data_IF_695303638776
#
_entry.id   IF_695303638776
#
_cell.length_a   1.000
_cell.length_b   1.000
_cell.length_c   1.000
_cell.angle_alpha   90.00
_cell.angle_beta   90.00
_cell.angle_gamma   90.00
#
_symmetry.space_group_name_H-M   'P 1'
#
loop_
_entity.id
_entity.type
_entity.pdbx_description
1 polymer ?
#
# COMPACT_ATOMS: atom_id res chain seq x y z
N UNK A 1 11.38 1.76 18.98
CA UNK A 1 12.83 2.00 18.23
C UNK A 1 12.76 3.48 19.05
N UNK A 2 12.37 3.83 19.15
CA UNK A 2 12.43 5.62 19.76
C UNK A 2 13.48 5.40 20.81
N UNK A 3 13.36 4.87 22.07
CA UNK A 3 13.92 4.30 23.38
C UNK A 3 14.91 3.34 23.06
N UNK A 4 15.23 2.81 22.31
CA UNK A 4 16.38 2.28 21.50
C UNK A 4 17.55 2.69 20.93
N UNK A 5 16.80 3.95 20.38
CA UNK A 5 17.78 4.82 19.55
C UNK A 5 18.34 5.96 20.36
N UNK A 6 17.71 6.60 21.16
CA UNK A 6 18.17 7.49 22.33
C UNK A 6 19.00 7.08 23.77
N UNK A 7 20.17 6.84 23.61
CA UNK A 7 20.39 6.15 25.01
C UNK A 7 20.94 7.22 26.17
N UNK A 8 20.06 7.69 26.38
CA UNK A 8 19.91 9.09 27.87
C UNK A 8 18.76 9.19 28.18
N UNK A 9 18.03 8.27 28.81
CA UNK A 9 17.30 9.25 29.91
C UNK A 9 16.93 10.48 30.09
N UNK A 10 16.61 11.14 29.30
CA UNK A 10 16.63 12.74 29.58
C UNK A 10 15.26 13.79 30.40
N UNK A 11 14.77 12.52 30.99
CA UNK A 11 14.19 12.81 31.97
C UNK A 11 13.02 13.42 31.55
N UNK A 12 12.14 13.16 29.87
CA UNK A 12 11.28 14.21 29.32
C UNK A 12 11.73 15.72 28.91
N UNK A 13 12.98 16.11 29.33
CA UNK A 13 12.93 17.17 28.15
C UNK A 13 13.10 17.15 26.70
N UNK A 14 13.26 15.89 26.06
CA UNK A 14 13.63 15.65 24.29
C UNK A 14 12.13 15.04 23.91
N UNK A 15 10.91 14.97 24.93
CA UNK A 15 9.87 14.71 24.58
C UNK A 15 9.35 15.33 23.02
N UNK A 16 9.40 16.64 23.01
CA UNK A 16 9.18 17.11 22.14
C UNK A 16 9.67 16.47 20.74
N UNK A 17 10.99 16.33 20.83
CA UNK A 17 11.18 15.42 19.13
C UNK A 17 10.94 13.95 19.11
N UNK A 18 10.22 13.44 19.95
CA UNK A 18 9.21 12.34 19.57
C UNK A 18 7.98 12.72 19.09
N UNK A 19 7.25 14.01 19.73
CA UNK A 19 6.04 14.46 19.03
C UNK A 19 6.25 15.01 17.62
N UNK A 20 7.58 15.76 17.69
CA UNK A 20 7.82 15.98 15.75
C UNK A 20 7.79 15.26 15.13
N UNK A 21 8.40 13.79 15.64
CA UNK A 21 8.09 12.23 14.49
C UNK A 21 6.51 11.86 14.78
N UNK A 22 6.01 11.79 15.86
CA UNK A 22 4.54 11.34 15.71
C UNK A 22 3.51 12.59 14.66
N UNK A 23 3.88 13.62 14.97
CA UNK A 23 3.00 14.38 14.00
C UNK A 23 3.07 14.18 12.81
N UNK A 24 4.65 13.97 12.04
CA UNK A 24 4.99 13.83 11.06
C UNK A 24 4.65 12.19 10.32
N UNK A 25 4.80 11.62 10.98
CA UNK A 25 3.81 10.03 10.69
C UNK A 25 2.34 10.19 10.70
N UNK A 26 1.56 11.32 11.46
CA UNK A 26 0.69 11.10 12.13
C UNK A 26 -0.34 12.15 10.22
N UNK A 27 0.46 12.97 9.85
CA UNK A 27 0.52 13.65 8.57
C UNK A 27 0.32 12.88 7.46
N UNK A 28 1.33 11.52 7.67
CA UNK A 28 2.22 10.96 6.46
C UNK A 28 0.63 9.82 6.08
N UNK A 29 0.19 9.34 7.24
CA UNK A 29 -0.89 8.31 7.33
C UNK A 29 -2.32 8.88 6.97
N UNK A 30 -2.41 9.80 7.53
CA UNK A 30 -3.53 10.96 6.94
C UNK A 30 -3.81 10.98 5.23
N UNK A 31 -2.15 11.39 4.36
CA UNK A 31 -2.13 11.18 3.09
C UNK A 31 -2.36 9.74 2.46
N UNK A 32 -1.86 8.74 3.38
CA UNK A 32 -1.94 7.70 2.98
C UNK A 32 -3.78 6.95 2.64
N UNK A 33 -4.06 7.79 3.70
CA UNK A 33 -5.71 6.89 3.99
C UNK A 33 -6.93 7.58 2.79
N UNK A 34 -5.88 8.88 2.52
CA UNK A 34 -6.94 9.49 1.41
C UNK A 34 -6.26 9.06 0.03
N UNK A 35 -5.78 8.13 0.02
CA UNK A 35 -5.19 6.57 -1.13
C UNK A 35 -5.91 5.70 -1.10
N UNK A 36 -6.11 4.83 -0.24
CA UNK A 36 -6.56 3.34 0.17
C UNK A 36 -7.61 3.40 -1.09
N UNK A 37 -8.58 4.36 -1.47
CA UNK A 37 -9.42 4.06 -2.99
C UNK A 37 -8.67 3.38 -3.75
N UNK A 38 -7.37 4.02 -3.95
CA UNK A 38 -6.26 3.62 -5.16
C UNK A 38 -5.93 2.39 -4.74
N UNK A 39 -5.13 2.37 -4.16
CA UNK A 39 -4.31 0.91 -3.83
C UNK A 39 -5.89 -0.39 -4.04
N UNK A 40 -6.82 -0.22 -3.34
CA UNK A 40 -8.39 -1.00 -3.45
C UNK A 40 -8.57 -1.02 -4.96
N UNK A 41 -8.68 -0.10 -5.51
CA UNK A 41 -9.05 0.14 -7.14
C UNK A 41 -7.40 -1.18 -7.93
N UNK A 42 -6.54 -0.61 -8.01
CA UNK A 42 -5.18 -1.22 -7.98
C UNK A 42 -5.36 -2.91 -7.80
N UNK A 43 -4.99 -3.61 -6.50
CA UNK A 43 -5.86 -4.41 -6.20
C UNK A 43 -6.77 -5.40 -6.89
N UNK A 44 -7.94 -4.58 -7.22
CA UNK A 44 -8.69 -5.76 -8.33
C UNK A 44 -8.30 -5.42 -9.48
N UNK A 45 -7.62 -4.47 -9.95
CA UNK A 45 -7.23 -5.37 -11.57
C UNK A 45 -6.12 -5.92 -11.68
N UNK A 46 -5.42 -5.79 -10.82
CA UNK A 46 -4.09 -6.97 -10.54
C UNK A 46 -4.52 -7.66 -10.35
N UNK A 47 -5.16 -8.65 -9.56
CA UNK A 47 -6.02 -9.65 -9.10
C UNK A 47 -6.84 -10.17 -10.13
N UNK A 48 -7.56 -9.36 -10.87
CA UNK A 48 -8.44 -9.67 -12.51
C UNK A 48 -6.97 -10.12 -13.75
N UNK A 49 -6.37 -9.66 -13.53
CA UNK A 49 -4.95 -9.93 -14.73
C UNK A 49 -4.92 -9.18 -15.60
N UNK A 50 -5.97 -7.60 -15.42
CA UNK A 50 -5.66 -6.17 -16.24
C UNK A 50 -4.42 -5.82 -15.69
N UNK A 51 -2.99 -5.42 -16.09
CA UNK A 51 -1.71 -5.50 -15.76
C UNK A 51 -1.68 -4.25 -16.30
N UNK A 52 -2.30 -3.98 -17.60
CA UNK A 52 -2.47 -2.71 -18.82
C UNK A 52 -2.71 -1.25 -17.83
N UNK A 53 -4.26 -1.79 -17.18
CA UNK A 53 -5.16 -1.02 -16.68
C UNK A 53 -4.18 -0.68 -14.93
N UNK A 54 -3.41 -1.84 -14.19
CA UNK A 54 -2.84 -1.43 -12.65
C UNK A 54 -1.91 -0.84 -13.42
N UNK A 55 -0.97 -1.03 -14.46
CA UNK A 55 0.11 -0.23 -14.30
C UNK A 55 -0.45 1.13 -14.75
N UNK A 56 -1.34 1.52 -15.70
CA UNK A 56 -1.88 2.74 -15.68
C UNK A 56 -1.98 3.41 -14.70
N UNK A 57 -2.91 3.25 -13.20
CA UNK A 57 -3.41 3.71 -11.98
C UNK A 57 -2.16 3.67 -11.33
N UNK A 58 -1.09 3.28 -11.46
CA UNK A 58 0.27 3.22 -11.14
C UNK A 58 0.92 4.54 -11.27
N UNK A 59 1.29 4.59 -12.47
CA UNK A 59 1.65 5.39 -13.01
C UNK A 59 0.83 7.23 -12.62
N UNK A 60 -0.38 6.94 -12.70
CA UNK A 60 -1.38 8.25 -12.23
C UNK A 60 -0.76 8.47 -10.82
N UNK A 61 -1.06 7.67 -9.84
CA UNK A 61 -0.24 7.59 -8.48
C UNK A 61 0.51 7.82 -8.37
N UNK A 62 1.79 7.71 -8.80
CA UNK A 62 2.89 8.05 -8.53
C UNK A 62 2.97 9.55 -8.94
N UNK A 63 2.81 10.08 -10.60
CA UNK A 63 2.69 11.24 -10.91
C UNK A 63 1.81 12.34 -9.90
N UNK A 64 0.48 12.10 -9.18
CA UNK A 64 0.20 13.12 -8.60
C UNK A 64 0.73 12.62 -7.04
N UNK A 65 1.23 11.70 -6.82
CA UNK A 65 1.60 11.77 -4.76
C UNK A 65 2.82 11.87 -4.70
N UNK A 66 4.04 11.93 -5.88
CA UNK A 66 5.25 12.29 -5.73
C UNK A 66 5.73 13.41 -5.04
N UNK A 67 5.25 14.01 -5.42
CA UNK A 67 5.79 15.54 -5.26
C UNK A 67 5.29 15.76 -3.30
N UNK A 68 4.20 15.29 -3.02
CA UNK A 68 3.72 15.27 -1.68
C UNK A 68 4.72 14.15 -0.80
N UNK A 69 4.63 12.95 -1.35
CA UNK A 69 5.18 12.21 -0.74
C UNK A 69 7.30 12.56 -0.50
N UNK A 70 7.63 13.19 -1.15
CA UNK A 70 9.18 13.35 -1.30
C UNK A 70 9.03 14.47 -0.23
N UNK A 71 8.31 15.28 0.07
CA UNK A 71 8.12 16.24 0.75
C UNK A 71 7.99 16.10 2.03
N UNK A 72 7.66 14.86 2.71
CA UNK A 72 7.67 13.92 4.17
C UNK A 72 8.78 13.19 4.28
N UNK A 73 9.64 12.63 3.03
CA UNK A 73 10.66 12.22 2.78
C UNK A 73 11.88 13.14 3.54
N UNK A 74 11.97 14.20 2.99
CA UNK A 74 12.53 15.44 3.09
C UNK A 74 12.37 15.86 4.40
N UNK A 75 10.96 15.86 5.08
CA UNK A 75 11.01 16.29 6.45
C UNK A 75 11.46 15.52 7.22
N UNK A 76 11.35 14.20 7.13
CA UNK A 76 11.94 13.26 7.94
C UNK A 76 13.16 13.00 8.14
N UNK A 77 14.10 13.26 7.03
CA UNK A 77 15.52 13.33 6.88
C UNK A 77 15.89 14.63 7.82
N UNK A 78 15.60 15.88 7.85
CA UNK A 78 15.80 17.11 8.30
C UNK A 78 15.43 16.54 9.97
N UNK A 79 14.47 16.18 10.29
CA UNK A 79 14.22 15.53 12.02
C UNK A 79 15.59 14.82 12.43
N UNK A 80 15.33 13.86 11.45
CA UNK A 80 16.77 12.29 11.85
C UNK A 80 18.18 13.05 11.91
N UNK A 81 18.23 14.31 11.27
CA UNK A 81 19.58 14.93 11.26
C UNK A 81 19.66 15.76 12.12
N UNK A 82 19.24 16.81 12.53
CA UNK A 82 18.43 18.18 13.85
C UNK A 82 18.60 17.03 15.67
N UNK A 83 17.71 15.82 15.45
CA UNK A 83 18.02 15.26 16.62
C UNK A 83 18.89 14.27 16.58
N UNK A 84 19.39 13.77 15.48
CA UNK A 84 20.40 12.90 15.52
C UNK A 84 20.00 11.64 15.85
N UNK A 85 18.45 10.94 15.80
CA UNK A 85 17.76 9.95 16.10
C UNK A 85 17.27 9.61 14.70
N UNK A 86 17.87 8.23 14.77
CA UNK A 86 17.06 7.70 13.29
C UNK A 86 15.87 6.38 13.85
N UNK A 87 14.81 6.32 13.63
CA UNK A 87 13.39 5.70 13.31
C UNK A 87 13.44 4.74 12.12
N UNK A 88 14.12 3.59 12.38
CA UNK A 88 14.29 2.84 10.87
C UNK A 88 12.56 2.16 10.29
N UNK A 89 11.60 2.16 11.18
CA UNK A 89 10.50 1.31 10.65
C UNK A 89 9.83 3.15 10.04
N UNK A 90 9.37 3.66 11.08
CA UNK A 90 9.34 5.24 10.54
C UNK A 90 9.71 5.78 8.87
N UNK A 91 11.32 5.32 9.11
CA UNK A 91 12.08 5.55 7.73
C UNK A 91 11.38 4.79 6.89
N UNK A 92 10.98 3.54 6.82
CA UNK A 92 10.71 2.61 5.67
C UNK A 92 8.98 3.17 5.60
N UNK A 93 8.28 2.86 6.47
CA UNK A 93 7.06 3.03 6.28
C UNK A 93 6.92 4.83 5.47
N UNK A 94 7.32 5.99 5.62
CA UNK A 94 7.65 7.15 5.06
C UNK A 94 8.18 7.26 4.10
N UNK A 95 9.32 6.26 3.60
CA UNK A 95 9.87 6.27 2.45
C UNK A 95 9.68 4.97 1.11
N UNK A 96 8.36 4.21 1.93
CA UNK A 96 7.46 3.05 0.68
C UNK A 96 6.70 3.84 -0.14
N UNK A 97 5.80 5.16 0.51
CA UNK A 97 5.03 5.78 -0.40
C UNK A 97 4.03 5.12 -0.33
N UNK A 98 3.09 5.91 -1.63
CA UNK A 98 1.69 4.53 -1.80
C UNK A 98 2.19 3.53 -2.79
N UNK A 99 3.39 3.81 -3.36
CA UNK A 99 3.99 3.18 -4.38
C UNK A 99 4.70 1.29 -3.78
N UNK A 100 4.73 1.56 -2.43
CA UNK A 100 4.90 0.77 -1.28
C UNK A 100 3.85 -0.33 -1.63
N UNK A 101 2.37 0.38 -1.44
CA UNK A 101 1.22 -0.60 -1.21
C UNK A 101 1.17 -1.13 -2.66
N UNK A 102 1.27 -0.59 -3.65
CA UNK A 102 0.52 -0.91 -4.73
C UNK A 102 1.68 -1.98 -4.88
N UNK A 103 2.86 -2.21 -5.03
CA UNK A 103 4.19 -2.94 -5.40
C UNK A 103 3.72 -4.51 -4.62
N UNK A 104 3.03 -4.09 -2.97
CA UNK A 104 2.62 -5.07 -1.84
C UNK A 104 1.50 -5.64 -3.05
N UNK A 105 0.45 -5.09 -3.36
CA UNK A 105 -0.91 -5.83 -4.49
C UNK A 105 -0.49 -6.69 -5.12
N UNK A 106 0.81 -6.36 -6.27
CA UNK A 106 1.47 -7.08 -7.42
C UNK A 106 1.76 -7.72 -6.73
N UNK A 107 3.01 -8.25 -5.84
CA UNK A 107 3.36 -9.37 -4.72
C UNK A 107 2.46 -10.44 -4.45
N UNK A 108 1.49 -9.98 -3.86
CA UNK A 108 0.44 -10.58 -3.03
C UNK A 108 -0.47 -11.43 -4.29
N UNK A 109 -1.16 -10.80 -5.51
CA UNK A 109 -1.48 -11.56 -7.13
C UNK A 109 -0.71 -12.07 -7.30
N UNK A 110 0.73 -12.17 -7.49
CA UNK A 110 1.59 -13.05 -7.65
C UNK A 110 1.72 -14.32 -7.13
N UNK A 111 1.33 -14.11 -5.63
CA UNK A 111 1.77 -15.28 -4.85
C UNK A 111 0.43 -16.54 -5.54
N UNK A 112 -0.73 -15.93 -5.74
CA UNK A 112 -1.76 -16.61 -5.82
C UNK A 112 -1.35 -17.37 -7.34
N UNK A 113 -0.98 -16.62 -8.32
CA UNK A 113 -0.25 -17.09 -9.41
C UNK A 113 0.79 -18.10 -9.51
N UNK A 114 1.90 -17.75 -8.90
CA UNK A 114 3.20 -18.88 -8.46
C UNK A 114 2.35 -20.23 -7.90
N UNK A 115 1.49 -20.49 -7.84
CA UNK A 115 1.13 -21.92 -6.87
C UNK A 115 0.37 -22.72 -7.85
N UNK A 116 0.80 -24.18 -7.77
CA UNK A 116 0.32 -24.77 -8.81
C UNK A 116 -0.75 -24.82 -8.50
N UNK A 117 -2.12 -25.30 -9.24
CA UNK A 117 -3.90 -25.92 -8.78
C UNK A 117 -4.64 -25.07 -9.41
N UNK A 118 -4.29 -24.04 -10.09
CA UNK A 118 -5.20 -23.04 -10.64
C UNK A 118 -5.48 -23.82 -11.92
N UNK A 119 -6.67 -23.57 -12.20
CA UNK A 119 -7.50 -24.46 -13.32
C UNK A 119 -6.86 -23.92 -14.75
N UNK A 120 -6.40 -24.66 -15.91
CA UNK A 120 -6.06 -23.82 -17.08
C UNK A 120 -4.78 -22.92 -16.92
N UNK A 121 -3.55 -22.82 -15.85
CA UNK A 121 -2.30 -22.27 -15.60
C UNK A 121 -1.47 -23.85 -16.02
N UNK A 122 -0.42 -23.56 -16.75
CA UNK A 122 0.46 -24.65 -17.15
C UNK A 122 1.69 -24.37 -15.83
N UNK A 123 2.70 -25.17 -16.42
CA UNK A 123 3.44 -25.65 -15.46
C UNK A 123 4.66 -24.28 -15.81
N UNK A 124 5.03 -24.23 -16.93
CA UNK A 124 5.52 -22.72 -17.52
C UNK A 124 5.10 -21.66 -16.88
N UNK A 125 3.72 -21.23 -16.71
CA UNK A 125 3.14 -20.24 -15.88
C UNK A 125 3.25 -20.18 -15.18
N UNK A 126 3.51 -21.15 -14.12
CA UNK A 126 3.63 -21.08 -12.81
C UNK A 126 5.53 -20.83 -12.49
N UNK A 127 6.49 -20.57 -13.36
CA UNK A 127 7.41 -21.15 -13.40
C UNK A 127 7.83 -19.30 -13.89
N UNK A 128 7.28 -18.86 -14.49
CA UNK A 128 7.34 -17.49 -14.89
C UNK A 128 6.55 -16.15 -13.65
N UNK A 129 5.77 -16.82 -13.21
CA UNK A 129 5.10 -16.21 -12.49
C UNK A 129 5.72 -16.16 -10.90
N UNK A 130 6.77 -17.21 -10.75
CA UNK A 130 7.24 -17.21 -9.22
C UNK A 130 9.00 -16.58 -9.57
N UNK A 131 9.28 -16.64 -10.71
CA UNK A 131 10.53 -16.13 -10.99
C UNK A 131 10.18 -14.02 -11.22
N UNK A 132 9.09 -13.79 -11.48
CA UNK A 132 8.50 -12.34 -11.35
C UNK A 132 8.63 -12.07 -10.32
N UNK A 133 7.51 -12.87 -9.27
CA UNK A 133 7.55 -12.91 -7.49
C UNK A 133 8.60 -12.86 -6.66
N UNK A 134 9.92 -13.18 -7.31
CA UNK A 134 11.36 -13.55 -6.92
C UNK A 134 12.04 -11.63 -7.30
N UNK A 135 11.55 -11.53 -8.39
CA UNK A 135 12.21 -10.35 -8.72
C UNK A 135 11.33 -9.31 -8.09
N UNK A 136 10.46 -8.83 -7.91
CA UNK A 136 9.53 -7.98 -7.41
C UNK A 136 9.70 -7.94 -6.39
N UNK A 137 10.23 -9.21 -4.89
CA UNK A 137 10.49 -9.13 -3.65
C UNK A 137 11.88 -8.57 -3.57
N UNK A 138 12.48 -8.84 -4.60
CA UNK A 138 14.51 -8.67 -4.05
C UNK A 138 13.97 -7.08 -4.58
N UNK A 139 13.73 -6.55 -5.74
CA UNK A 139 13.89 -5.28 -6.05
C UNK A 139 12.83 -4.01 -4.62
N UNK A 140 11.77 -4.72 -3.98
CA UNK A 140 10.83 -4.34 -2.83
C UNK A 140 12.31 -4.24 -1.61
N UNK A 141 12.34 -5.58 -1.38
CA UNK A 141 13.74 -5.55 -0.51
C UNK A 141 14.97 -4.43 -0.53
N UNK A 142 15.42 -4.12 -1.37
CA UNK A 142 16.47 -3.49 -1.94
C UNK A 142 16.21 -2.14 -1.88
N UNK A 143 15.62 -1.81 -1.70
CA UNK A 143 15.34 -0.26 -0.71
C UNK A 143 14.57 0.57 0.60
N UNK A 144 14.78 -0.83 1.96
CA UNK A 144 14.49 -0.90 2.81
C UNK A 144 15.62 -1.32 3.93
N UNK A 145 15.37 -1.00 5.02
CA UNK A 145 16.60 -0.67 5.92
C UNK A 145 16.31 -2.15 6.91
N UNK A 146 14.50 -2.02 7.18
CA UNK A 146 14.20 -2.87 8.20
C UNK A 146 14.39 -2.52 9.52
N UNK A 147 13.51 -2.25 10.39
CA UNK A 147 13.61 -2.80 11.87
C UNK A 147 14.25 -3.73 12.77
N UNK A 148 14.30 -5.01 11.68
CA UNK A 148 15.22 -6.34 12.71
C UNK A 148 14.55 -6.87 13.82
N UNK A 149 13.16 -6.46 13.98
CA UNK A 149 12.61 -6.75 15.56
C UNK A 149 11.79 -7.70 15.09
N UNK A 150 10.56 -7.28 14.41
CA UNK A 150 9.53 -8.21 13.73
C UNK A 150 9.35 -8.18 12.22
N UNK A 151 9.02 -9.28 11.66
CA UNK A 151 8.52 -9.76 10.04
C UNK A 151 7.63 -8.58 9.66
N UNK A 152 7.95 -7.32 8.71
CA UNK A 152 7.23 -6.64 8.23
C UNK A 152 5.99 -7.00 7.68
N UNK A 153 4.27 -5.91 7.91
CA UNK A 153 3.20 -5.70 7.84
C UNK A 153 3.46 -6.84 6.11
N UNK A 154 3.91 -6.52 5.10
CA UNK A 154 4.45 -6.87 4.01
C UNK A 154 4.41 -8.83 3.64
N UNK A 155 5.38 -8.82 4.38
CA UNK A 155 5.70 -10.45 4.37
C UNK A 155 4.33 -11.13 5.12
N UNK A 156 3.80 -10.46 6.21
CA UNK A 156 2.56 -11.39 6.95
C UNK A 156 1.29 -11.33 6.29
N UNK A 157 1.14 -10.31 5.09
CA UNK A 157 0.12 -10.11 3.96
C UNK A 157 0.34 -11.35 2.63
N UNK A 158 1.97 -11.66 2.33
CA UNK A 158 2.35 -12.37 1.56
C UNK A 158 2.08 -13.82 2.16
N UNK A 159 2.45 -14.05 3.29
CA UNK A 159 2.28 -15.61 3.92
C UNK A 159 0.38 -15.50 3.72
N UNK A 160 -0.25 -14.90 4.58
CA UNK A 160 -1.68 -15.09 4.83
C UNK A 160 -2.37 -15.03 3.05
N UNK A 161 -1.84 -14.88 2.39
CA UNK A 161 -1.96 -15.22 0.56
C UNK A 161 -1.50 -16.34 0.48
N UNK A 162 -0.42 -17.05 1.17
CA UNK A 162 -0.38 -18.23 0.30
C UNK A 162 -0.79 -19.40 1.33
N UNK A 163 -0.76 -19.42 2.73
CA UNK A 163 -2.04 -19.97 3.28
C UNK A 163 -3.22 -20.12 2.56
N UNK A 164 -4.01 -18.89 2.05
CA UNK A 164 -5.17 -19.23 1.64
C UNK A 164 -5.41 -19.53 0.60
N UNK A 165 -4.17 -19.70 -0.63
CA UNK A 165 -3.93 -20.59 -1.80
C UNK A 165 -4.07 -21.78 -1.37
N UNK A 166 -3.39 -22.64 -0.45
CA UNK A 166 -3.24 -23.85 -0.39
C UNK A 166 -4.59 -24.13 0.70
N UNK A 167 -5.33 -23.55 0.92
CA UNK A 167 -6.33 -23.58 1.68
C UNK A 167 -7.66 -23.89 0.56
N UNK A 168 -7.37 -23.32 -0.92
CA UNK A 168 -8.33 -23.47 -2.12
C UNK A 168 -9.44 -22.18 -1.98
N UNK A 169 -8.82 -21.48 -1.29
CA UNK A 169 -9.72 -20.13 -1.60
C UNK A 169 -8.66 -18.72 -1.92
N UNK A 170 -8.29 -18.69 -3.22
CA UNK A 170 -6.92 -17.98 -3.72
C UNK A 170 -8.00 -16.47 -3.85
N UNK A 171 -7.43 -15.55 -3.03
CA UNK A 171 -7.53 -14.05 -3.26
C UNK A 171 -8.75 -13.63 -3.00
N UNK A 172 -9.24 -13.27 -1.42
CA UNK A 172 -10.02 -12.57 -0.87
C UNK A 172 -9.43 -10.62 -1.39
N UNK A 173 -10.14 -9.55 -1.65
CA UNK A 173 -10.03 -8.71 -1.64
C UNK A 173 -9.71 -8.35 -0.14
N UNK A 174 -8.33 -7.17 0.24
CA UNK A 174 -8.73 -6.71 1.53
C UNK A 174 -9.71 -7.45 2.82
N UNK A 175 -9.46 -8.18 3.44
CA UNK A 175 -10.45 -8.20 4.38
C UNK A 175 -11.05 -7.19 4.77
N UNK A 176 -10.65 -6.38 5.27
CA UNK A 176 -11.09 -4.43 6.10
C UNK A 176 -12.39 -4.50 4.54
N UNK A 177 -12.50 -5.00 3.57
CA UNK A 177 -13.52 -4.29 2.72
C UNK A 177 -14.19 -5.69 2.28
N UNK A 178 -13.94 -7.02 2.43
CA UNK A 178 -14.77 -7.70 2.61
C UNK A 178 -15.74 -8.36 3.72
N UNK A 179 -15.33 -7.60 4.83
CA UNK A 179 -15.81 -8.04 6.50
C UNK A 179 -17.32 -6.40 5.68
N UNK A 180 -18.38 -7.34 5.38
CA UNK A 180 -19.63 -6.34 5.12
C UNK A 180 -20.36 -7.18 4.32
N UNK A 181 -21.38 -6.50 4.81
CA UNK A 181 -22.76 -7.06 3.51
C UNK A 181 -22.80 -6.42 2.46
N UNK A 182 -22.48 -7.21 1.39
CA UNK A 182 -22.12 -7.14 0.28
C UNK A 182 -23.52 -6.65 -0.35
N UNK A 183 -24.37 -5.97 -0.95
CA UNK A 183 -25.20 -5.56 -1.82
C UNK A 183 -25.05 -5.87 -3.67
N UNK A 184 -25.82 -7.07 -3.83
CA UNK A 184 -25.20 -6.75 -5.34
C UNK A 184 -26.49 -5.58 -6.15
N UNK A 185 -25.79 -4.58 -6.44
CA UNK A 185 -26.10 -3.52 -7.29
C UNK A 185 -26.16 -4.20 -9.22
N UNK A 186 -27.57 -3.48 -9.56
CA UNK A 186 -27.18 -3.44 -10.75
C UNK A 186 -26.62 -3.00 -11.75
N UNK A 187 -26.12 -2.85 -12.72
CA UNK A 187 -25.22 -1.94 -13.76
C UNK A 187 -26.53 -0.64 -14.36
N UNK A 188 -27.94 -0.67 -14.23
CA UNK A 188 -28.61 -0.26 -14.63
C UNK A 188 -28.72 1.43 -13.24
N UNK A 189 -28.57 0.66 -11.64
CA UNK A 189 -28.39 1.42 -10.63
C UNK A 189 -27.61 1.93 -10.86
N UNK A 190 -25.80 1.66 -10.89
CA UNK A 190 -24.74 2.16 -10.79
C UNK A 190 -24.71 3.37 -11.93
N UNK A 191 -25.29 3.19 -13.03
CA UNK A 191 -25.52 4.05 -13.93
C UNK A 191 -26.18 5.50 -13.34
N UNK A 192 -27.54 5.18 -12.85
CA UNK A 192 -28.48 5.86 -12.71
C UNK A 192 -27.74 7.15 -11.45
N UNK A 193 -27.07 6.07 -10.46
CA UNK A 193 -26.27 6.77 -9.50
C UNK A 193 -24.86 7.80 -10.11
N UNK A 194 -24.41 7.62 -11.29
CA UNK A 194 -22.83 8.20 -11.78
C UNK A 194 -24.30 9.31 -12.54
N UNK A 195 -24.66 9.08 -13.09
CA UNK A 195 -25.84 10.02 -13.85
C UNK A 195 -26.48 11.32 -12.68
N UNK A 196 -26.85 10.64 -10.98
CA UNK A 196 -27.30 11.84 -10.21
C UNK A 196 -25.79 12.28 -9.84
N UNK A 197 -24.94 11.85 -9.96
CA UNK A 197 -23.64 12.60 -9.59
C UNK A 197 -22.93 14.02 -10.37
N UNK A 198 -23.16 13.13 -11.88
CA UNK A 198 -23.01 14.36 -13.07
C UNK A 198 -23.56 15.46 -13.12
N UNK A 199 -25.49 15.13 -12.59
CA UNK A 199 -25.87 16.27 -12.53
C UNK A 199 -26.04 17.51 -11.25
N UNK A 200 -25.54 16.71 -10.50
CA UNK A 200 -25.02 17.56 -9.06
C UNK A 200 -23.63 18.29 -9.15
N UNK A 201 -22.81 17.49 -10.02
CA UNK A 201 -21.73 18.76 -10.29
C UNK A 201 -22.08 20.01 -11.29
N UNK A 202 -23.09 19.95 -12.32
CA UNK A 202 -22.94 20.31 -13.41
C UNK A 202 -24.43 21.59 -12.80
N UNK A 203 -24.90 21.23 -11.98
CA UNK A 203 -25.65 22.50 -11.04
C UNK A 203 -24.57 22.67 -9.65
N UNK A 204 -23.69 22.44 -9.28
CA UNK A 204 -22.63 22.88 -8.65
C UNK A 204 -22.13 24.24 -9.49
N UNK A 205 -21.54 24.27 -10.93
CA UNK A 205 -20.74 24.72 -11.59
C UNK A 205 -21.63 25.88 -12.42
N UNK A 206 -23.55 25.50 -12.50
CA UNK A 206 -23.79 27.05 -12.96
C UNK A 206 -24.49 27.91 -11.79
N UNK A 207 -24.16 27.39 -10.62
CA UNK A 207 -24.49 28.71 -9.27
C UNK A 207 -23.18 29.28 -8.96
N UNK A 208 -22.15 29.43 -9.42
CA UNK A 208 -21.28 30.55 -9.86
C UNK A 208 -21.10 31.58 -10.86
#
# INVERSE_FOLDING_TARGET
>A
EYNTTTTHSDYGNRLYCLLDFLRLEALYDRFEWNTIPWQVAHETMVRSGDLELAAAVEKFVDDESKGIASSFVEELEQLETEYGVRLPALHDHVGECIIGALAQNRMAALVSRACPGIPGQTQADVEVNFAALRTEIADFMSKRIGSGIEPPEWMQRLAGELERVQEGRPGALTDSLMDGEFRKITQRAIDQQLAGIIRRNDAAESGM
#
